data_IF_142003999809
#
_entry.id   IF_142003999809
#
_cell.length_a   1.000
_cell.length_b   1.000
_cell.length_c   1.000
_cell.angle_alpha   90.00
_cell.angle_beta   90.00
_cell.angle_gamma   90.00
#
_symmetry.space_group_name_H-M   'P 1'
#
loop_
_entity.id
_entity.type
_entity.pdbx_description
1 polymer ?
#
# COMPACT_ATOMS: atom_id res chain seq x y z
N UNK A 1 35.69 -25.45 3.20
CA UNK A 1 34.81 -25.48 2.51
C UNK A 1 33.96 -24.37 2.64
N UNK A 2 33.30 -23.79 1.27
CA UNK A 2 32.93 -22.40 1.08
C UNK A 2 31.69 -22.59 1.61
N UNK A 3 31.15 -21.42 2.16
CA UNK A 3 29.99 -20.83 2.41
C UNK A 3 29.89 -19.27 2.06
N UNK A 4 29.77 -19.13 0.16
CA UNK A 4 29.57 -18.11 -0.19
C UNK A 4 28.62 -18.45 -1.50
N UNK A 5 27.12 -17.95 -1.11
CA UNK A 5 26.28 -18.07 -1.75
C UNK A 5 24.35 -17.16 -2.30
N UNK A 6 24.46 -17.08 -0.56
CA UNK A 6 22.96 -16.94 0.01
C UNK A 6 22.66 -15.13 0.17
N UNK A 7 23.34 -14.36 -0.56
CA UNK A 7 23.43 -12.82 0.31
C UNK A 7 23.28 -12.13 -1.07
N UNK A 8 23.10 -12.70 -2.31
CA UNK A 8 23.51 -11.47 -3.75
C UNK A 8 21.88 -11.82 -4.31
N UNK A 9 20.93 -12.68 -3.73
CA UNK A 9 19.63 -12.82 -4.59
C UNK A 9 19.05 -11.83 -3.83
N UNK A 10 18.95 -11.04 -2.51
CA UNK A 10 18.04 -10.04 -1.87
C UNK A 10 17.70 -8.83 -2.39
N UNK A 11 19.03 -8.21 -3.13
CA UNK A 11 19.51 -7.08 -3.86
C UNK A 11 18.52 -6.82 -4.66
N UNK A 12 18.66 -7.82 -5.87
CA UNK A 12 17.57 -7.33 -6.73
C UNK A 12 16.10 -6.82 -6.57
N UNK A 13 15.35 -7.91 -6.15
CA UNK A 13 13.95 -7.13 -5.68
C UNK A 13 13.53 -6.13 -5.29
N UNK A 14 14.64 -5.44 -4.29
CA UNK A 14 14.62 -3.83 -3.19
C UNK A 14 14.48 -2.77 -4.69
N UNK A 15 14.78 -2.82 -5.99
CA UNK A 15 15.50 -1.88 -6.68
C UNK A 15 14.19 -1.60 -7.33
N UNK A 16 13.07 -3.06 -8.08
CA UNK A 16 12.10 -2.99 -8.91
C UNK A 16 10.84 -2.38 -8.01
N UNK A 17 10.51 -2.79 -6.52
CA UNK A 17 9.58 -2.23 -5.40
C UNK A 17 9.87 -1.29 -5.47
N UNK A 18 10.98 -0.32 -5.31
CA UNK A 18 11.15 0.86 -5.01
C UNK A 18 10.69 1.91 -5.95
N UNK A 19 11.30 1.64 -7.27
CA UNK A 19 11.09 2.15 -8.54
C UNK A 19 9.66 2.26 -8.79
N UNK A 20 8.70 1.36 -8.73
CA UNK A 20 7.45 1.33 -8.75
C UNK A 20 6.61 2.45 -7.42
N UNK A 21 7.30 2.13 -6.38
CA UNK A 21 6.84 3.01 -4.93
C UNK A 21 6.92 4.33 -5.29
N UNK A 22 8.09 4.67 -6.35
CA UNK A 22 8.37 6.30 -6.71
C UNK A 22 7.56 6.98 -7.57
N UNK A 23 7.34 6.09 -8.80
CA UNK A 23 6.17 5.93 -9.64
C UNK A 23 4.59 6.52 -9.02
N UNK A 24 4.60 5.44 -7.96
CA UNK A 24 3.01 5.45 -7.84
C UNK A 24 2.70 6.68 -7.08
N UNK A 25 3.66 7.40 -5.90
CA UNK A 25 3.69 8.44 -5.19
C UNK A 25 3.17 9.80 -6.39
N UNK A 26 4.27 9.56 -7.58
CA UNK A 26 3.68 10.75 -8.68
C UNK A 26 2.37 10.44 -8.65
N UNK A 27 1.89 9.32 -9.40
CA UNK A 27 0.99 9.18 -10.27
C UNK A 27 -0.28 9.56 -9.25
N UNK A 28 -0.39 9.42 -8.31
CA UNK A 28 -0.87 9.95 -7.21
C UNK A 28 -1.32 11.66 -6.86
N UNK A 29 -0.02 11.81 -6.38
CA UNK A 29 0.06 13.17 -6.53
C UNK A 29 -0.73 13.89 -7.77
N UNK A 30 -0.16 13.39 -9.11
CA UNK A 30 -1.04 13.87 -10.26
C UNK A 30 -2.50 13.99 -9.96
N UNK A 31 -3.26 13.03 -9.25
CA UNK A 31 -4.46 12.51 -8.83
C UNK A 31 -5.30 13.35 -7.68
N UNK A 32 -4.00 14.11 -7.22
CA UNK A 32 -4.50 15.54 -5.77
C UNK A 32 -4.50 14.46 -4.59
N UNK A 33 -3.76 13.36 -4.74
CA UNK A 33 -3.93 12.59 -3.33
C UNK A 33 -3.41 13.38 -2.14
N UNK A 34 -3.22 13.57 -1.18
CA UNK A 34 -1.92 14.62 -0.44
C UNK A 34 -2.83 14.22 1.40
N UNK A 35 -2.30 14.00 2.00
CA UNK A 35 -0.72 13.22 2.03
C UNK A 35 -0.53 11.71 1.38
N UNK A 36 0.97 11.87 0.89
CA UNK A 36 1.17 10.69 0.35
C UNK A 36 2.30 10.05 1.32
N UNK A 37 2.58 8.52 1.44
CA UNK A 37 3.76 8.44 2.10
C UNK A 37 3.88 6.96 1.67
N UNK A 38 4.89 6.36 2.30
CA UNK A 38 5.29 4.76 1.71
C UNK A 38 5.49 4.49 3.20
N UNK A 39 5.68 2.87 3.30
CA UNK A 39 6.18 2.03 4.21
C UNK A 39 5.47 2.67 5.61
N UNK A 40 4.28 3.03 5.57
CA UNK A 40 3.77 3.67 6.84
C UNK A 40 3.36 2.83 7.58
N UNK A 41 3.57 2.47 8.90
CA UNK A 41 3.19 1.57 10.29
C UNK A 41 2.23 2.04 11.09
N UNK A 42 0.95 2.30 11.05
CA UNK A 42 0.25 3.29 11.58
C UNK A 42 -1.11 2.72 11.67
N UNK A 43 -1.96 3.01 13.49
CA UNK A 43 -2.97 2.72 13.65
C UNK A 43 -4.04 1.75 13.16
N UNK A 44 -2.91 0.51 14.13
CA UNK A 44 -2.99 -0.74 13.83
C UNK A 44 -2.83 -1.64 12.85
N UNK A 45 -3.00 -0.70 11.48
CA UNK A 45 -2.10 -1.51 10.23
C UNK A 45 -0.73 -2.23 10.53
N UNK A 46 -0.86 -2.97 9.88
CA UNK A 46 0.44 -3.61 8.88
C UNK A 46 1.43 -2.49 8.29
N UNK A 47 2.35 -2.84 7.92
CA UNK A 47 3.44 -1.80 7.23
C UNK A 47 2.30 -1.97 5.56
N UNK A 48 2.57 -0.71 5.22
CA UNK A 48 1.69 -0.63 3.61
C UNK A 48 2.91 -0.19 2.82
N UNK A 49 2.95 -0.71 1.24
CA UNK A 49 3.86 0.12 0.94
C UNK A 49 4.08 1.18 0.50
N UNK A 50 2.39 1.44 -0.12
CA UNK A 50 2.04 3.43 -0.46
C UNK A 50 0.81 3.64 -0.01
N UNK A 51 0.38 4.59 0.99
CA UNK A 51 -1.21 4.94 1.42
C UNK A 51 -0.74 6.41 0.96
N UNK A 52 -2.32 6.64 0.93
CA UNK A 52 -2.63 8.10 0.39
C UNK A 52 -3.98 8.15 0.70
N UNK A 53 -4.44 10.27 0.98
CA UNK A 53 -5.46 10.32 1.01
C UNK A 53 -6.03 11.16 -0.07
N UNK A 54 -7.27 11.09 -0.16
CA UNK A 54 -8.02 11.01 -1.74
C UNK A 54 -8.40 12.78 -1.18
N UNK A 55 -8.57 14.01 -1.94
CA UNK A 55 -9.70 15.28 -1.30
C UNK A 55 -10.50 14.87 -0.51
N UNK A 56 -11.17 13.73 -0.74
CA UNK A 56 -12.60 13.58 -0.03
C UNK A 56 -12.28 12.86 1.00
N UNK A 57 -10.98 12.70 1.99
CA UNK A 57 -10.77 12.81 2.75
C UNK A 57 -10.73 11.14 3.10
N UNK A 58 -10.85 9.99 2.24
CA UNK A 58 -10.98 8.37 1.67
C UNK A 58 -9.53 8.34 1.98
N UNK A 59 -9.18 6.79 2.21
CA UNK A 59 -7.33 6.38 2.76
C UNK A 59 -7.53 5.64 1.53
N UNK A 60 -6.51 5.58 0.83
CA UNK A 60 -6.23 4.14 -0.23
C UNK A 60 -4.96 3.88 0.11
N UNK A 61 -4.84 2.21 -0.15
CA UNK A 61 -3.77 1.61 0.12
C UNK A 61 -3.46 1.13 -1.06
N UNK A 62 -2.02 1.36 -1.35
CA UNK A 62 -1.51 0.33 -2.16
C UNK A 62 0.02 -0.79 -2.16
N UNK A 63 -0.23 -2.44 -2.06
CA UNK A 63 0.46 -2.92 -1.74
C UNK A 63 1.51 -3.85 -3.35
N UNK A 64 2.40 -3.44 -3.20
CA UNK A 64 3.61 -3.53 -4.44
C UNK A 64 4.03 -4.52 -4.57
N UNK A 65 3.87 -5.57 -5.59
CA UNK A 65 4.07 -6.73 -5.67
C UNK A 65 4.63 -6.87 -6.52
N UNK A 66 6.13 -7.32 -6.99
CA UNK A 66 6.82 -7.92 -8.20
C UNK A 66 7.27 -9.11 -8.58
N UNK A 67 6.70 -10.15 -7.50
CA UNK A 67 6.54 -11.57 -7.97
C UNK A 67 5.42 -12.45 -7.70
N UNK A 68 4.98 -13.52 -8.40
CA UNK A 68 3.64 -14.10 -7.80
C UNK A 68 3.71 -15.06 -6.72
N UNK A 69 5.04 -15.11 -6.22
CA UNK A 69 5.21 -15.67 -4.48
C UNK A 69 4.96 -14.81 -3.52
N UNK A 70 5.22 -13.20 -3.86
CA UNK A 70 5.00 -12.34 -2.73
C UNK A 70 3.67 -12.32 -2.68
N UNK A 71 2.68 -11.86 -3.85
CA UNK A 71 1.30 -11.73 -4.23
C UNK A 71 0.59 -13.10 -3.24
N UNK A 72 1.14 -14.10 -3.38
CA UNK A 72 0.45 -15.37 -2.91
C UNK A 72 0.60 -15.55 -1.49
N UNK A 73 1.81 -14.57 -0.95
CA UNK A 73 2.59 -14.59 0.71
C UNK A 73 1.55 -13.60 1.36
N UNK A 74 0.93 -12.45 0.67
CA UNK A 74 0.33 -11.17 1.19
C UNK A 74 -0.92 -12.03 1.87
N UNK A 75 -2.05 -12.71 1.56
CA UNK A 75 -3.12 -13.11 2.24
C UNK A 75 -3.02 -13.61 3.35
N UNK A 76 -1.80 -14.00 4.01
CA UNK A 76 -1.44 -14.86 5.43
C UNK A 76 -1.54 -13.40 6.33
N UNK A 77 -1.42 -12.09 5.75
CA UNK A 77 -1.94 -10.85 6.65
C UNK A 77 -3.26 -10.47 7.05
N UNK A 78 -2.53 -10.13 8.72
CA UNK A 78 -4.28 -10.05 9.41
C UNK A 78 -5.00 -9.38 9.03
N UNK A 79 -4.49 -8.00 8.07
CA UNK A 79 -5.51 -7.08 6.81
C UNK A 79 -6.61 -7.53 5.87
N UNK A 80 -5.87 -8.87 5.39
CA UNK A 80 -6.95 -9.52 5.10
C UNK A 80 -7.91 -10.57 5.25
N UNK A 81 -7.62 -11.02 6.52
CA UNK A 81 -8.81 -11.49 7.24
C UNK A 81 -9.70 -10.26 8.01
N UNK A 82 -9.15 -9.62 8.24
CA UNK A 82 -9.95 -8.16 9.16
C UNK A 82 -10.68 -7.37 7.74
N UNK A 83 -10.69 -7.23 6.90
CA UNK A 83 -11.15 -7.35 5.35
C UNK A 83 -12.47 -7.82 4.95
N UNK A 84 -11.86 -9.13 4.74
CA UNK A 84 -13.23 -10.28 4.53
C UNK A 84 -14.29 -10.32 5.51
N UNK A 85 -13.99 -10.04 6.68
CA UNK A 85 -14.87 -10.40 8.06
C UNK A 85 -15.40 -9.08 8.43
N UNK A 86 -15.19 -7.75 7.93
CA UNK A 86 -16.34 -6.64 7.74
C UNK A 86 -15.57 -5.76 8.96
N UNK A 87 -14.52 -5.94 9.41
CA UNK A 87 -13.67 -5.20 10.75
C UNK A 87 -12.87 -3.92 10.32
N UNK A 88 -13.34 -3.38 10.03
CA UNK A 88 -12.46 -1.96 9.08
C UNK A 88 -11.74 -1.27 10.62
N UNK A 89 -12.68 -1.04 11.45
CA UNK A 89 -12.23 0.00 12.85
C UNK A 89 -12.43 -0.76 13.40
N UNK A 90 -11.56 0.16 15.14
CA UNK A 90 -11.73 -0.83 16.28
C UNK A 90 -11.35 0.84 17.07
N UNK A 91 -12.39 0.43 17.46
CA UNK A 91 -12.24 2.00 18.83
C UNK A 91 -12.20 1.36 20.51
N UNK A 92 -11.20 2.20 21.84
CA UNK A 92 -11.08 1.74 22.74
C UNK A 92 -10.93 3.03 23.68
N UNK A 93 -12.02 2.95 24.64
CA UNK A 93 -11.49 4.51 25.26
C UNK A 93 -12.30 5.64 24.45
N UNK A 94 -13.26 5.15 23.24
CA UNK A 94 -13.58 6.33 22.44
C UNK A 94 -12.36 6.82 21.30
N UNK A 95 -11.33 6.15 21.60
CA UNK A 95 -10.31 6.72 20.60
C UNK A 95 -9.68 5.61 19.33
N UNK A 96 -10.30 5.97 18.05
CA UNK A 96 -10.01 4.91 17.13
C UNK A 96 -8.62 4.66 17.25
N UNK A 97 -8.42 3.35 17.40
CA UNK A 97 -6.88 2.64 17.27
C UNK A 97 -6.95 1.77 16.15
N UNK A 98 -7.61 1.38 15.39
CA UNK A 98 -7.49 1.07 14.29
C UNK A 98 -8.25 1.28 13.07
N UNK A 99 -8.21 1.64 12.17
CA UNK A 99 -8.79 2.07 10.40
C UNK A 99 -7.84 1.31 9.48
N UNK A 100 -8.56 0.61 8.92
CA UNK A 100 -8.66 0.03 7.18
C UNK A 100 -8.49 1.09 6.44
N UNK A 101 -7.93 0.74 4.99
CA UNK A 101 -8.29 1.64 3.84
C UNK A 101 -9.52 1.47 3.51
N UNK A 102 -10.41 2.55 3.24
CA UNK A 102 -10.99 2.94 2.43
C UNK A 102 -11.21 2.26 1.06
N UNK A 103 -10.28 1.88 0.15
CA UNK A 103 -10.00 1.30 -0.94
C UNK A 103 -8.68 0.74 -1.15
N UNK A 104 -8.44 -0.59 -1.03
CA UNK A 104 -7.46 -1.82 -1.36
C UNK A 104 -6.82 -2.20 -2.51
N UNK A 105 -5.65 -1.81 -3.12
CA UNK A 105 -5.10 -2.14 -4.50
C UNK A 105 -4.00 -2.99 -4.45
N UNK A 106 -3.51 -3.35 -5.37
CA UNK A 106 -2.18 -4.58 -5.59
C UNK A 106 -1.98 -3.45 -6.75
N UNK A 107 -0.34 -3.20 -6.74
CA UNK A 107 0.45 -2.79 -8.38
C UNK A 107 1.29 -3.41 -8.56
N UNK A 108 1.53 -3.76 -9.71
CA UNK A 108 1.92 -4.93 -10.09
C UNK A 108 2.85 -4.82 -11.51
N UNK A 109 3.80 -4.95 -11.74
CA UNK A 109 3.91 -4.96 -13.32
C UNK A 109 3.19 -5.54 -14.36
N UNK A 110 3.01 -5.54 -15.37
CA UNK A 110 1.75 -5.61 -16.07
C UNK A 110 1.86 -7.07 -16.63
N UNK A 111 0.90 -7.68 -16.64
CA UNK A 111 0.88 -9.27 -16.42
C UNK A 111 0.86 -10.19 -15.61
N UNK A 112 1.76 -9.51 -14.57
CA UNK A 112 2.25 -10.40 -13.60
C UNK A 112 0.91 -10.86 -12.51
N UNK A 113 0.03 -10.51 -12.54
CA UNK A 113 -1.17 -11.03 -11.90
C UNK A 113 -2.16 -11.10 -13.08
N UNK A 114 -3.17 -11.81 -13.10
CA UNK A 114 -4.60 -11.21 -13.75
C UNK A 114 -5.75 -11.13 -12.76
N UNK A 115 -6.56 -10.38 -12.98
CA UNK A 115 -7.37 -9.97 -12.83
C UNK A 115 -8.29 -10.74 -11.45
N UNK A 116 -8.81 -12.47 -11.86
CA UNK A 116 -9.30 -13.59 -11.83
C UNK A 116 -8.77 -13.60 -10.03
N UNK A 117 -7.19 -13.96 -9.96
CA UNK A 117 -6.24 -13.84 -8.87
C UNK A 117 -6.43 -12.97 -7.81
N UNK A 118 -7.22 -11.28 -7.94
CA UNK A 118 -7.36 -10.59 -7.29
C UNK A 118 -8.73 -10.33 -6.33
N UNK A 119 -8.65 -10.67 -5.34
CA UNK A 119 -10.11 -10.72 -4.57
C UNK A 119 -10.76 -9.64 -4.89
N UNK A 120 -12.10 -9.73 -4.72
CA UNK A 120 -13.18 -8.71 -4.92
C UNK A 120 -13.01 -7.72 -4.39
N UNK A 121 -12.95 -7.69 -3.42
CA UNK A 121 -12.49 -6.55 -2.78
C UNK A 121 -11.51 -5.65 -2.99
N UNK A 122 -10.30 -6.19 -3.38
CA UNK A 122 -9.33 -5.59 -3.65
C UNK A 122 -8.87 -4.41 -5.47
N UNK A 123 -8.62 -3.95 -5.50
CA UNK A 123 -8.15 -3.10 -7.62
C UNK A 123 -6.94 -3.97 -7.75
N UNK A 124 -6.49 -3.58 -8.49
CA UNK A 124 -5.16 -4.10 -9.76
C UNK A 124 -4.95 -2.98 -10.36
N UNK A 125 -3.69 -2.51 -10.10
CA UNK A 125 -2.87 -1.46 -11.01
C UNK A 125 -1.50 -2.49 -11.48
N UNK A 126 -1.64 -2.23 -13.23
CA UNK A 126 -0.80 -2.31 -13.63
C UNK A 126 0.43 -1.21 -13.86
N UNK A 127 1.26 -1.51 -13.62
CA UNK A 127 2.65 -0.83 -14.14
C UNK A 127 3.47 -1.09 -15.91
N UNK A 128 3.68 -0.31 -16.61
CA UNK A 128 4.18 -0.66 -17.82
C UNK A 128 4.82 -0.14 -17.34
N UNK A 129 5.91 -0.71 -19.06
CA UNK A 129 6.97 -0.38 -19.25
C UNK A 129 7.47 0.81 -19.05
N UNK A 130 6.69 2.13 -19.60
CA UNK A 130 7.01 3.38 -19.96
C UNK A 130 6.96 4.38 -18.03
N UNK A 131 6.75 3.46 -17.35
CA UNK A 131 6.25 3.70 -15.85
C UNK A 131 4.78 4.62 -15.76
N UNK A 132 3.92 4.09 -16.95
CA UNK A 132 2.57 4.48 -16.77
C UNK A 132 1.54 3.55 -16.01
N UNK A 133 0.44 4.18 -15.11
CA UNK A 133 -0.25 3.08 -14.94
C UNK A 133 -1.54 3.03 -15.40
N UNK A 134 -1.92 1.83 -14.75
CA UNK A 134 -3.42 1.14 -16.09
C UNK A 134 -4.07 0.66 -14.67
N UNK A 135 -5.45 1.50 -14.21
CA UNK A 135 -6.17 0.85 -13.46
C UNK A 135 -7.04 -0.35 -13.94
N UNK A 136 -6.40 -1.72 -14.17
CA UNK A 136 -7.46 -2.77 -14.29
C UNK A 136 -8.71 -3.37 -14.01
N UNK A 137 -8.39 -3.26 -12.25
CA UNK A 137 -9.40 -3.36 -11.74
C UNK A 137 -9.74 -2.26 -10.74
N UNK A 138 -10.64 -1.56 -10.69
CA UNK A 138 -11.26 -1.07 -9.56
C UNK A 138 -11.57 -1.72 -8.27
N UNK A 139 -10.60 -0.93 -6.96
CA UNK A 139 -11.33 -1.46 -5.66
C UNK A 139 -12.32 -1.14 -5.71
N UNK A 140 -13.13 -1.85 -4.29
CA UNK A 140 -14.39 -1.75 -3.49
C UNK A 140 -14.34 -0.42 -2.46
N UNK A 141 -15.00 -0.01 -2.34
CA UNK A 141 -15.58 0.60 -0.92
C UNK A 141 -15.69 -0.25 0.15
N UNK A 142 -15.05 -0.20 0.72
CA UNK A 142 -14.81 -0.84 2.18
C UNK A 142 -15.88 -0.28 2.94
N UNK A 143 -15.35 0.60 3.82
CA UNK A 143 -16.18 1.46 4.41
C UNK A 143 -16.17 2.76 4.13
N UNK A 144 -17.14 3.37 5.19
CA UNK A 144 -17.10 4.89 4.64
C UNK A 144 -16.62 5.93 5.74
N UNK A 145 -15.71 5.26 6.70
CA UNK A 145 -15.23 5.86 7.57
C UNK A 145 -14.08 6.67 7.06
N UNK A 146 -13.97 8.28 6.84
CA UNK A 146 -13.27 9.02 6.63
C UNK A 146 -11.36 9.16 7.23
N UNK A 147 -10.34 9.66 6.49
CA UNK A 147 -9.27 9.94 7.58
C UNK A 147 -9.80 11.06 8.78
N UNK A 148 -9.51 10.85 10.26
CA UNK A 148 -9.72 12.14 10.92
C UNK A 148 -8.49 12.71 10.86
N UNK A 149 -7.97 13.78 11.78
CA UNK A 149 -7.27 14.59 11.74
C UNK A 149 -5.70 13.85 12.47
N UNK A 150 -5.75 13.07 13.32
CA UNK A 150 -4.89 12.01 13.69
C UNK A 150 -4.37 11.22 13.35
N UNK A 151 -4.94 10.42 12.18
CA UNK A 151 -4.12 9.87 11.39
C UNK A 151 -3.81 10.56 9.98
N UNK A 152 -4.58 11.68 9.68
CA UNK A 152 -3.76 12.89 8.86
C UNK A 152 -2.46 13.34 9.32
N UNK A 153 -2.43 13.36 10.86
CA UNK A 153 -0.86 13.82 11.27
C UNK A 153 -0.41 12.66 11.52
N UNK A 154 -0.61 11.70 11.84
CA UNK A 154 0.29 10.68 11.84
C UNK A 154 1.06 10.23 10.62
N UNK A 155 0.45 10.18 9.55
CA UNK A 155 0.78 10.25 7.59
C UNK A 155 1.74 11.66 7.96
N UNK A 156 1.71 13.12 8.03
CA UNK A 156 2.52 13.93 7.88
C UNK A 156 3.68 13.97 8.71
N UNK A 157 3.48 12.89 10.23
CA UNK A 157 4.55 13.21 10.89
C UNK A 157 5.44 12.36 10.35
N UNK A 158 5.02 10.75 9.84
CA UNK A 158 6.08 9.50 9.23
C UNK A 158 6.31 10.58 8.11
N UNK A 159 5.94 11.28 7.10
CA UNK A 159 6.54 11.91 5.76
C UNK A 159 7.69 13.16 6.67
N UNK A 160 7.64 13.55 7.54
CA UNK A 160 8.46 14.33 8.05
C UNK A 160 9.63 13.73 8.96
N UNK A 161 9.55 12.79 9.49
CA UNK A 161 10.47 11.55 10.00
C UNK A 161 11.59 11.43 8.84
N UNK A 162 10.84 10.37 7.35
CA UNK A 162 11.54 10.11 6.52
C UNK A 162 12.47 11.36 5.73
N UNK A 163 11.74 12.67 5.65
CA UNK A 163 12.61 14.01 5.33
C UNK A 163 13.86 14.01 6.72
N UNK A 164 13.58 13.99 6.83
CA UNK A 164 14.74 14.40 8.11
C UNK A 164 15.81 13.39 7.92
N UNK A 165 15.68 12.19 8.05
CA UNK A 165 16.43 10.90 8.34
C UNK A 165 16.71 10.89 6.92
N UNK A 166 16.84 11.39 5.43
CA UNK A 166 16.84 10.98 4.56
C UNK A 166 16.27 9.11 4.14
N UNK A 167 15.19 9.22 4.47
CA UNK A 167 14.54 7.92 4.23
C UNK A 167 13.54 8.22 2.84
N UNK A 168 13.70 9.15 2.42
CA UNK A 168 12.40 9.36 1.27
C UNK A 168 13.28 9.06 0.14
N UNK A 169 12.72 7.41 -0.22
CA UNK A 169 12.89 6.72 -1.60
C UNK A 169 14.26 6.52 -1.94
#
# INVERSE_FOLDING_TARGET
MSRKSSVNKIKRDNSKSKNIESAMCMYLYEKSHSPITTRFTGMGLQECDVISISKSDYIYEYEIKTSRADFKKDFIKEKHTHIINEKYTRTIKGQLTYLLPNYFSFVTPKDLISVDEVPEYAGLIYMNEDSSFEVVKKPKLLHKTKANEEFIRKLAHNLSCKLIFNKIV
#
